data_IF_897810867767
#
_entry.id   IF_897810867767
#
_cell.length_a   1.000
_cell.length_b   1.000
_cell.length_c   1.000
_cell.angle_alpha   90.00
_cell.angle_beta   90.00
_cell.angle_gamma   90.00
#
_symmetry.space_group_name_H-M   'P 1'
#
loop_
_entity.id
_entity.type
_entity.pdbx_description
1 polymer ?
#
# COMPACT_ATOMS: atom_id res chain seq x y z
N UNK A 1 -7.91 29.46 18.02
CA UNK A 1 -7.09 30.61 17.14
C UNK A 1 -6.87 29.51 15.99
N UNK A 2 -7.22 29.50 14.63
CA UNK A 2 -7.88 28.75 13.64
C UNK A 2 -5.59 29.01 12.85
N UNK A 3 -5.48 28.04 13.02
CA UNK A 3 -4.03 28.04 11.97
C UNK A 3 -4.61 28.43 11.06
N UNK A 4 -4.30 29.80 10.26
CA UNK A 4 -4.44 30.22 8.46
C UNK A 4 -3.73 29.27 7.77
N UNK A 5 -4.56 29.20 6.95
CA UNK A 5 -3.75 28.12 5.75
C UNK A 5 -2.79 29.21 4.72
N UNK A 6 -1.76 28.74 4.15
CA UNK A 6 -0.67 29.80 3.92
C UNK A 6 -1.84 30.53 2.60
N UNK A 7 -0.81 31.55 2.43
CA UNK A 7 -1.90 32.12 1.38
C UNK A 7 -1.98 31.92 -0.23
N UNK A 8 -1.52 31.33 -0.96
CA UNK A 8 -1.33 30.23 -2.35
C UNK A 8 -2.52 29.44 -2.30
N UNK A 9 -3.40 29.00 -0.93
CA UNK A 9 -4.00 28.36 -0.34
C UNK A 9 -5.42 28.68 -0.54
N UNK A 10 -5.88 30.22 -0.82
CA UNK A 10 -7.13 31.18 -0.34
C UNK A 10 -8.23 30.50 -1.42
N UNK A 11 -8.33 29.89 -2.42
CA UNK A 11 -9.51 29.29 -2.95
C UNK A 11 -8.95 28.37 -3.54
N UNK A 12 -10.39 27.24 -3.07
CA UNK A 12 -10.34 25.89 -4.23
C UNK A 12 -10.52 25.62 -5.19
N UNK A 13 -9.63 25.30 -6.45
CA UNK A 13 -10.34 25.52 -7.51
C UNK A 13 -11.30 24.66 -7.90
N UNK A 14 -11.78 24.84 -9.58
CA UNK A 14 -13.40 24.23 -9.52
C UNK A 14 -13.63 22.85 -9.42
N UNK A 15 -12.29 21.96 -9.55
CA UNK A 15 -12.10 20.44 -9.22
C UNK A 15 -12.32 19.93 -8.25
N UNK A 16 -11.72 20.71 -6.86
CA UNK A 16 -11.42 20.90 -5.34
C UNK A 16 -13.42 21.29 -5.23
N UNK A 17 -13.46 22.09 -5.62
CA UNK A 17 -15.26 22.43 -5.59
C UNK A 17 -16.84 21.26 -5.79
N UNK A 18 -16.12 20.55 -6.84
CA UNK A 18 -16.65 19.57 -8.01
C UNK A 18 -16.71 18.51 -6.34
N UNK A 19 -15.66 18.10 -6.07
CA UNK A 19 -15.04 17.27 -5.41
C UNK A 19 -16.03 17.49 -4.02
N UNK A 20 -15.98 18.74 -3.62
CA UNK A 20 -16.49 19.69 -2.33
C UNK A 20 -18.50 19.21 -2.64
N UNK A 21 -18.70 19.57 -3.67
CA UNK A 21 -19.92 19.61 -4.11
C UNK A 21 -20.89 18.03 -4.05
N UNK A 22 -20.04 17.16 -4.32
CA UNK A 22 -20.13 15.94 -4.42
C UNK A 22 -20.65 15.13 -3.13
N UNK A 23 -19.36 15.86 -2.44
CA UNK A 23 -19.77 15.43 -1.00
C UNK A 23 -20.68 15.28 -0.04
N UNK A 24 -21.23 17.06 -0.45
CA UNK A 24 -22.55 17.31 0.10
C UNK A 24 -23.79 16.30 -0.39
N UNK A 25 -23.75 15.58 -1.73
CA UNK A 25 -25.00 14.27 -1.25
C UNK A 25 -24.55 13.51 -0.57
N UNK A 26 -24.11 13.10 -0.14
CA UNK A 26 -23.74 12.51 1.06
C UNK A 26 -23.53 10.89 0.74
N UNK A 27 -23.31 11.21 -0.94
CA UNK A 27 -23.18 9.64 -1.68
C UNK A 27 -21.53 9.19 -1.93
N UNK A 28 -21.08 7.68 -1.52
CA UNK A 28 -19.66 7.41 -1.96
C UNK A 28 -19.69 7.81 -3.45
N UNK A 29 -18.53 8.60 -3.67
CA UNK A 29 -17.92 9.03 -4.58
C UNK A 29 -16.32 9.04 -4.86
N UNK A 30 -15.70 8.74 -5.93
CA UNK A 30 -14.38 8.92 -6.15
C UNK A 30 -13.34 10.21 -6.89
N UNK A 31 -12.20 10.42 -5.91
CA UNK A 31 -11.50 11.63 -6.57
C UNK A 31 -10.47 10.92 -7.80
N UNK A 32 -10.51 10.88 -9.04
CA UNK A 32 -8.99 10.74 -9.43
C UNK A 32 -8.36 11.85 -9.74
N UNK A 33 -6.88 11.74 -8.70
CA UNK A 33 -6.05 13.12 -8.35
C UNK A 33 -5.23 12.89 -8.77
N UNK A 34 -4.17 13.42 -9.78
CA UNK A 34 -2.95 13.51 -10.01
C UNK A 34 -1.82 13.96 -9.06
N UNK A 35 -0.63 13.41 -9.45
CA UNK A 35 0.52 14.08 -8.99
C UNK A 35 0.72 15.86 -8.32
N UNK A 36 0.38 15.93 -7.09
CA UNK A 36 0.89 17.05 -6.29
C UNK A 36 -0.77 17.92 -6.93
N UNK A 37 -1.76 17.23 -7.18
CA UNK A 37 -3.07 17.49 -7.28
C UNK A 37 -4.28 18.04 -6.12
N UNK A 38 -3.04 18.16 -5.05
CA UNK A 38 -3.70 18.58 -3.49
C UNK A 38 -4.95 17.39 -3.18
N UNK A 39 -4.10 16.24 -3.27
CA UNK A 39 -5.26 15.29 -2.46
C UNK A 39 -5.60 15.51 -1.33
N UNK A 40 -5.11 14.95 0.02
CA UNK A 40 -4.84 15.24 1.23
C UNK A 40 -5.76 16.52 1.80
N UNK A 41 -5.36 17.84 0.91
CA UNK A 41 -6.24 19.31 0.74
C UNK A 41 -7.17 19.19 0.58
N UNK A 42 -7.93 18.85 -0.18
CA UNK A 42 -9.37 18.52 -1.08
C UNK A 42 -10.16 17.54 0.05
N UNK A 43 -9.52 16.50 0.75
CA UNK A 43 -10.08 15.48 1.96
C UNK A 43 -10.43 16.81 2.71
N UNK A 44 -9.33 17.60 3.29
CA UNK A 44 -9.08 18.50 4.39
C UNK A 44 -10.36 18.93 4.44
N UNK A 45 -10.62 20.08 3.36
CA UNK A 45 -11.86 21.01 2.80
C UNK A 45 -13.35 20.18 2.91
N UNK A 46 -13.46 19.12 2.28
CA UNK A 46 -14.47 18.43 2.78
C UNK A 46 -14.63 18.01 3.78
N UNK A 47 -13.61 17.50 4.98
CA UNK A 47 -13.36 17.39 6.35
C UNK A 47 -14.17 18.45 6.89
N UNK A 48 -14.12 19.77 6.62
CA UNK A 48 -14.21 21.35 7.20
C UNK A 48 -15.44 21.22 7.19
N UNK A 49 -16.14 21.06 6.18
CA UNK A 49 -17.54 21.38 5.80
C UNK A 49 -18.77 20.31 5.89
N UNK A 50 -18.36 18.52 5.77
CA UNK A 50 -19.25 18.00 6.69
C UNK A 50 -19.37 17.98 8.18
N UNK A 51 -20.15 17.66 8.46
CA UNK A 51 -21.02 17.48 9.79
C UNK A 51 -21.05 15.92 10.39
N UNK A 52 -20.72 16.12 12.03
CA UNK A 52 -20.84 14.19 12.13
C UNK A 52 -19.24 14.13 13.05
N UNK A 53 -19.45 13.05 12.96
CA UNK A 53 -17.52 12.13 13.44
C UNK A 53 -17.26 11.61 11.87
N UNK A 54 -16.08 12.50 11.50
CA UNK A 54 -15.45 11.76 10.16
C UNK A 54 -14.63 11.15 10.60
N UNK A 55 -13.82 10.44 9.83
CA UNK A 55 -12.82 9.17 10.23
C UNK A 55 -11.61 9.45 8.92
N UNK A 56 -10.64 9.80 8.63
CA UNK A 56 -9.24 10.18 7.82
C UNK A 56 -8.62 8.84 7.52
N UNK A 57 -8.77 7.72 6.82
CA UNK A 57 -7.63 6.77 6.73
C UNK A 57 -6.55 7.01 5.64
N UNK A 58 -5.33 6.81 6.04
CA UNK A 58 -4.15 7.33 5.01
C UNK A 58 -3.57 5.27 5.04
N UNK A 59 -2.86 5.10 4.51
CA UNK A 59 -2.55 3.84 4.36
C UNK A 59 -0.95 4.06 5.51
N UNK A 60 0.07 5.10 5.62
CA UNK A 60 1.22 5.20 6.48
C UNK A 60 0.72 5.97 7.32
N UNK A 61 1.52 5.66 8.02
CA UNK A 61 1.95 6.50 9.85
C UNK A 61 2.20 8.18 9.62
N UNK A 62 3.21 8.27 8.72
CA UNK A 62 3.43 9.53 8.63
C UNK A 62 2.66 10.62 7.92
N UNK A 63 1.91 9.89 6.73
CA UNK A 63 0.38 10.95 6.44
C UNK A 63 -0.89 11.10 7.64
N UNK A 64 -0.93 9.85 8.15
CA UNK A 64 -2.10 9.86 8.80
C UNK A 64 -1.92 11.14 10.34
N UNK A 65 -0.29 10.82 10.45
CA UNK A 65 0.00 11.91 11.71
C UNK A 65 -0.30 13.43 10.89
N UNK A 66 0.46 13.62 9.87
CA UNK A 66 0.90 14.88 9.16
C UNK A 66 -0.93 15.31 9.23
N UNK A 67 -1.74 14.42 8.58
CA UNK A 67 -3.50 14.76 8.62
C UNK A 67 -4.05 15.13 9.84
N UNK A 68 -3.39 14.32 10.96
CA UNK A 68 -3.93 14.68 12.36
C UNK A 68 -4.11 15.86 12.82
N UNK A 69 -2.45 16.99 11.99
CA UNK A 69 -2.70 18.52 12.48
C UNK A 69 -2.74 19.24 11.81
N UNK A 70 -3.92 19.21 10.48
CA UNK A 70 -4.44 19.81 9.58
C UNK A 70 -5.87 19.80 9.28
N UNK A 71 -6.40 18.26 9.84
CA UNK A 71 -7.55 18.51 9.63
C UNK A 71 -8.51 19.25 11.02
N UNK A 72 -10.06 18.98 11.00
CA UNK A 72 -10.53 19.39 11.94
C UNK A 72 -10.79 18.74 13.09
N UNK A 73 -10.74 19.12 14.20
CA UNK A 73 -10.90 18.09 15.80
C UNK A 73 -12.13 17.55 15.46
N UNK A 74 -13.52 17.63 14.93
CA UNK A 74 -14.41 16.22 14.63
C UNK A 74 -14.19 15.06 13.30
N UNK A 75 -12.92 15.19 13.19
CA UNK A 75 -12.53 14.09 11.70
C UNK A 75 -10.78 12.98 11.98
N UNK A 76 -11.34 12.34 12.93
CA UNK A 76 -10.19 11.36 13.46
C UNK A 76 -9.48 10.74 12.60
N UNK A 77 -7.96 11.03 12.66
CA UNK A 77 -6.89 10.43 11.57
C UNK A 77 -6.05 9.71 11.83
N UNK A 78 -6.32 8.21 11.30
CA UNK A 78 -5.75 7.22 11.67
C UNK A 78 -5.18 6.77 10.16
N UNK A 79 -4.23 5.25 10.31
CA UNK A 79 -4.19 4.38 9.21
C UNK A 79 -5.22 3.41 9.55
N UNK A 80 -5.40 2.61 8.28
CA UNK A 80 -6.20 1.25 8.13
C UNK A 80 -5.86 0.47 9.36
N UNK A 81 -4.55 -0.10 9.40
CA UNK A 81 -4.40 -1.09 10.31
C UNK A 81 -4.31 -0.36 11.78
N UNK A 82 -4.30 0.75 12.09
CA UNK A 82 -3.88 1.07 13.47
C UNK A 82 -5.62 1.00 14.08
N UNK A 83 -6.99 1.67 13.41
CA UNK A 83 -8.22 1.04 13.10
C UNK A 83 -8.59 -0.17 13.56
N UNK A 84 -8.09 -1.07 12.46
CA UNK A 84 -8.49 -2.91 13.33
C UNK A 84 -7.81 -3.06 13.60
N UNK A 85 -6.31 -2.74 14.71
CA UNK A 85 -6.18 -3.10 15.81
C UNK A 85 -6.96 -3.03 17.02
N UNK A 86 -7.53 -1.96 16.91
CA UNK A 86 -8.27 -1.13 17.90
C UNK A 86 -9.72 -1.93 18.37
N UNK A 87 -9.81 -2.79 17.45
CA UNK A 87 -11.43 -3.25 16.99
C UNK A 87 -11.04 -4.74 17.27
N UNK A 88 -9.75 -5.46 17.31
CA UNK A 88 -9.43 -6.92 17.60
C UNK A 88 -9.03 -7.17 19.20
N UNK A 89 -9.68 -8.12 19.02
CA UNK A 89 -9.26 -8.82 20.68
C UNK A 89 -7.71 -8.34 21.29
N UNK A 90 -7.38 -8.41 22.29
CA UNK A 90 -6.00 -7.50 22.57
C UNK A 90 -5.34 -8.96 22.59
N UNK A 91 -5.50 -9.63 23.64
CA UNK A 91 -4.94 -11.16 23.22
C UNK A 91 -4.58 -11.84 21.89
N UNK A 92 -5.24 -11.71 20.54
CA UNK A 92 -4.65 -11.61 19.45
C UNK A 92 -3.83 -10.64 19.21
N UNK A 93 -3.73 -9.42 19.60
CA UNK A 93 -3.06 -7.98 19.08
C UNK A 93 -2.13 -8.23 19.77
N UNK A 94 -1.79 -8.28 20.87
CA UNK A 94 -0.78 -8.73 21.57
C UNK A 94 0.25 -10.03 20.72
N UNK A 95 0.06 -10.60 20.21
CA UNK A 95 0.98 -11.37 19.49
C UNK A 95 1.73 -11.06 18.92
N UNK A 96 1.57 -9.75 18.07
CA UNK A 96 2.78 -8.49 17.64
C UNK A 96 3.95 -8.76 18.29
N UNK A 97 4.14 -8.83 19.34
CA UNK A 97 5.30 -8.37 20.43
C UNK A 97 5.61 -9.62 20.82
N UNK A 98 5.35 -10.99 20.37
CA UNK A 98 5.61 -12.36 20.15
C UNK A 98 7.15 -12.62 19.05
N UNK A 99 7.78 -13.11 19.06
CA UNK A 99 9.16 -13.50 18.40
C UNK A 99 7.97 -14.59 16.92
N UNK A 100 8.76 -13.94 16.09
CA UNK A 100 8.14 -14.94 14.56
C UNK A 100 8.94 -16.49 14.64
N UNK A 101 8.10 -17.28 14.49
CA UNK A 101 8.98 -18.39 14.34
C UNK A 101 9.66 -18.36 13.15
N UNK A 102 11.26 -19.10 12.73
CA UNK A 102 12.04 -19.40 12.16
C UNK A 102 10.87 -20.30 11.22
N UNK A 103 11.44 -20.29 9.61
CA UNK A 103 10.77 -21.25 8.82
C UNK A 103 11.59 -22.49 9.41
N UNK A 104 12.39 -22.79 9.65
CA UNK A 104 12.91 -24.31 10.17
C UNK A 104 12.12 -24.24 11.18
N UNK A 105 11.52 -23.45 12.49
CA UNK A 105 10.84 -24.11 13.71
C UNK A 105 9.44 -23.99 13.11
N UNK A 106 8.99 -23.22 12.43
CA UNK A 106 7.59 -23.41 12.09
C UNK A 106 7.11 -25.09 10.79
N UNK A 107 8.29 -24.71 10.46
CA UNK A 107 8.39 -26.45 9.74
C UNK A 107 8.09 -27.70 10.91
N UNK A 108 8.84 -27.70 11.69
CA UNK A 108 8.49 -28.59 12.76
C UNK A 108 7.80 -28.77 13.69
N UNK A 109 7.15 -27.17 13.72
CA UNK A 109 5.68 -27.04 14.69
C UNK A 109 4.55 -27.69 14.10
N UNK A 110 5.24 -27.40 12.37
CA UNK A 110 3.51 -28.02 11.36
C UNK A 110 3.81 -29.42 11.01
N UNK A 111 5.07 -30.49 11.44
CA UNK A 111 5.07 -31.20 11.48
C UNK A 111 5.38 -31.70 10.13
N UNK A 112 6.02 -30.63 9.17
CA UNK A 112 6.29 -30.90 7.73
C UNK A 112 7.61 -31.79 7.40
N UNK A 113 7.23 -32.70 6.40
CA UNK A 113 8.60 -33.57 5.96
C UNK A 113 8.97 -33.03 4.50
N UNK A 114 10.17 -33.16 4.50
CA UNK A 114 11.17 -33.29 3.37
C UNK A 114 10.01 -33.59 1.78
N UNK A 115 10.32 -33.25 0.86
CA UNK A 115 9.36 -33.78 -0.22
C UNK A 115 10.51 -33.40 -1.57
N UNK A 116 9.96 -34.77 -2.29
CA UNK A 116 10.79 -34.25 -3.91
C UNK A 116 10.02 -33.68 -4.73
N UNK A 117 10.14 -32.65 -5.78
CA UNK A 117 9.56 -32.40 -6.70
C UNK A 117 10.29 -31.70 -7.26
N UNK A 118 9.51 -32.17 -8.93
CA UNK A 118 10.37 -31.91 -10.70
C UNK A 118 10.28 -30.11 -10.73
N UNK A 119 11.10 -30.10 -11.04
CA UNK A 119 11.80 -28.76 -11.45
C UNK A 119 11.83 -28.65 -12.84
N UNK A 120 11.04 -27.67 -13.62
CA UNK A 120 11.15 -27.39 -14.80
C UNK A 120 12.31 -26.17 -15.13
N UNK A 121 12.88 -26.12 -16.04
CA UNK A 121 13.88 -25.10 -16.87
C UNK A 121 14.50 -25.67 -17.70
N UNK A 122 13.93 -24.38 -19.04
CA UNK A 122 14.59 -24.52 -20.50
C UNK A 122 13.92 -26.48 -20.93
N UNK A 123 13.14 -26.61 -20.76
CA UNK A 123 12.79 -27.69 -20.87
C UNK A 123 13.29 -29.15 -20.12
N UNK A 124 13.32 -29.00 -19.62
CA UNK A 124 14.14 -30.05 -18.54
C UNK A 124 13.29 -30.21 -16.98
N UNK A 125 13.46 -31.70 -16.54
CA UNK A 125 12.94 -31.84 -15.40
C UNK A 125 14.23 -32.10 -14.76
N UNK A 126 14.33 -31.57 -12.83
CA UNK A 126 15.29 -32.41 -12.19
C UNK A 126 14.63 -32.52 -11.22
N UNK A 127 14.43 -33.07 -10.65
CA UNK A 127 14.49 -33.31 -9.39
C UNK A 127 15.09 -32.77 -8.25
N UNK A 128 14.36 -32.24 -7.22
CA UNK A 128 14.52 -31.21 -5.95
C UNK A 128 14.26 -31.90 -5.19
N UNK A 129 14.88 -31.87 -4.00
CA UNK A 129 14.06 -32.13 -2.28
C UNK A 129 13.72 -30.50 -1.63
N UNK A 130 12.71 -30.45 -1.42
CA UNK A 130 11.95 -28.83 -0.80
C UNK A 130 12.10 -29.86 0.86
N UNK A 131 12.70 -28.87 1.85
CA UNK A 131 12.77 -28.94 3.03
C UNK A 131 11.78 -28.41 3.97
N UNK A 132 11.67 -28.90 4.97
CA UNK A 132 10.50 -28.64 5.91
C UNK A 132 10.49 -26.47 6.23
N UNK A 133 11.57 -26.14 5.69
CA UNK A 133 11.96 -24.76 5.69
C UNK A 133 11.45 -23.32 4.97
N UNK A 134 11.17 -24.35 3.19
CA UNK A 134 10.81 -23.67 2.19
C UNK A 134 9.26 -24.78 2.23
N UNK A 135 9.11 -25.12 2.67
CA UNK A 135 7.57 -26.17 2.72
C UNK A 135 6.90 -24.99 3.89
N UNK A 136 7.52 -24.46 4.75
CA UNK A 136 6.73 -23.40 5.87
C UNK A 136 6.52 -22.20 5.10
N UNK A 137 7.62 -22.09 4.46
CA UNK A 137 7.42 -20.49 3.61
C UNK A 137 6.15 -20.51 2.70
N UNK A 138 5.83 -21.55 1.69
CA UNK A 138 4.59 -21.47 1.03
C UNK A 138 3.79 -21.56 1.86
N UNK A 139 3.31 -21.98 3.51
CA UNK A 139 2.39 -22.34 4.13
C UNK A 139 2.14 -20.63 4.50
N UNK A 140 3.35 -19.57 4.92
CA UNK A 140 3.41 -18.52 5.43
C UNK A 140 2.64 -17.68 4.52
N UNK A 141 3.15 -17.84 3.27
CA UNK A 141 2.82 -17.11 2.03
C UNK A 141 1.49 -17.37 1.70
N UNK A 142 1.17 -18.45 1.82
CA UNK A 142 -0.06 -18.89 1.74
C UNK A 142 -1.54 -17.95 2.69
N UNK A 143 -1.09 -17.89 4.07
CA UNK A 143 -1.89 -17.43 5.16
C UNK A 143 -1.65 -15.45 4.72
N UNK A 144 -0.56 -15.53 4.21
CA UNK A 144 -0.27 -13.60 3.78
C UNK A 144 -1.45 -13.42 2.51
N UNK A 145 -1.45 -14.38 1.75
CA UNK A 145 -2.14 -14.64 0.17
C UNK A 145 -3.71 -14.79 0.63
N UNK A 146 -3.72 -15.73 1.73
CA UNK A 146 -5.42 -15.12 2.56
C UNK A 146 -5.74 -14.39 2.59
N UNK A 147 -4.86 -13.41 3.69
CA UNK A 147 -5.39 -12.56 4.45
C UNK A 147 -5.25 -10.96 3.62
N UNK A 148 -4.74 -10.91 2.46
CA UNK A 148 -5.21 -10.28 1.62
C UNK A 148 -6.50 -10.12 0.45
N UNK A 149 -7.13 -11.54 0.57
CA UNK A 149 -8.32 -11.57 -0.03
C UNK A 149 -9.89 -11.51 1.10
N UNK A 150 -11.07 -11.60 0.10
CA UNK A 150 -12.18 -11.59 0.48
C UNK A 150 -12.54 -12.80 0.99
N UNK A 151 -11.83 -14.14 1.14
CA UNK A 151 -12.01 -15.30 1.31
C UNK A 151 -12.51 -15.31 2.52
N UNK A 152 -13.74 -15.67 2.93
CA UNK A 152 -13.89 -15.95 4.86
C UNK A 152 -13.14 -17.24 5.29
N UNK A 153 -12.50 -18.40 4.39
CA UNK A 153 -11.06 -18.79 5.04
C UNK A 153 -10.63 -19.29 4.18
N UNK A 154 -9.03 -19.95 4.65
CA UNK A 154 -8.06 -20.19 3.84
C UNK A 154 -8.39 -21.70 2.50
N UNK A 155 -8.09 -21.89 1.51
CA UNK A 155 -8.20 -22.32 0.94
C UNK A 155 -7.13 -22.53 -0.21
N UNK A 156 -7.06 -24.22 -0.94
CA UNK A 156 -6.26 -24.60 -1.75
C UNK A 156 -5.25 -23.16 -2.52
N UNK A 157 -6.25 -22.43 -3.77
CA UNK A 157 -5.93 -21.30 -3.94
C UNK A 157 -5.25 -20.56 -3.81
N UNK A 158 -4.46 -20.52 -2.39
CA UNK A 158 -4.04 -19.25 -1.72
C UNK A 158 -2.50 -20.13 -1.56
N UNK A 159 -2.21 -21.32 -1.84
CA UNK A 159 -1.44 -21.75 -1.80
C UNK A 159 -0.71 -21.28 -3.49
N UNK A 160 0.30 -20.40 -3.60
CA UNK A 160 1.11 -20.25 -4.93
C UNK A 160 2.62 -21.15 -4.89
N UNK A 161 2.79 -21.16 -6.00
CA UNK A 161 4.22 -21.72 -6.66
C UNK A 161 4.68 -20.89 -7.57
N UNK A 162 6.18 -21.21 -7.60
CA UNK A 162 7.16 -20.69 -8.76
C UNK A 162 6.62 -21.03 -10.05
N UNK A 163 6.72 -20.74 -11.08
CA UNK A 163 6.49 -20.98 -12.61
C UNK A 163 7.39 -22.49 -12.27
N UNK A 164 8.62 -22.29 -12.20
CA UNK A 164 9.82 -23.90 -12.30
C UNK A 164 9.24 -24.99 -11.49
N UNK A 165 8.34 -24.71 -10.80
CA UNK A 165 7.57 -26.20 -10.50
C UNK A 165 6.67 -27.36 -11.05
N UNK A 166 7.03 -27.98 -11.49
CA UNK A 166 6.35 -29.09 -12.52
C UNK A 166 4.88 -28.86 -12.36
N UNK A 167 3.96 -28.03 -12.77
CA UNK A 167 1.89 -28.43 -12.84
C UNK A 167 1.72 -29.75 -11.95
N UNK A 168 2.14 -30.80 -12.08
CA UNK A 168 1.34 -31.62 -11.67
C UNK A 168 1.53 -32.12 -10.04
N UNK A 169 3.12 -31.92 -9.57
CA UNK A 169 3.59 -31.84 -8.77
C UNK A 169 3.35 -30.68 -7.87
N UNK A 170 3.01 -29.49 -8.30
CA UNK A 170 2.38 -28.49 -7.83
C UNK A 170 0.54 -28.46 -7.10
N UNK A 171 -0.06 -29.45 -8.21
CA UNK A 171 -1.44 -29.81 -7.69
C UNK A 171 -1.00 -30.72 -6.28
N UNK A 172 -0.36 -31.59 -6.38
CA UNK A 172 -0.20 -32.32 -5.00
C UNK A 172 0.62 -31.82 -4.33
N UNK A 173 1.54 -31.50 -4.07
CA UNK A 173 2.08 -30.44 -3.40
C UNK A 173 0.93 -29.22 -2.70
N UNK A 174 0.43 -28.70 -3.23
CA UNK A 174 -0.93 -27.88 -3.11
C UNK A 174 -1.67 -28.36 -1.85
N UNK A 175 -2.66 -29.51 -2.53
CA UNK A 175 -3.21 -30.44 -1.35
C UNK A 175 -2.54 -31.20 -0.26
N UNK A 176 -1.17 -31.68 -0.43
CA UNK A 176 -0.67 -32.06 1.25
C UNK A 176 -0.58 -30.89 1.56
N UNK A 177 0.05 -29.58 1.48
CA UNK A 177 0.07 -28.73 2.64
C UNK A 177 -0.77 -27.90 3.05
N UNK A 178 -1.82 -28.19 2.32
CA UNK A 178 -3.31 -27.22 2.60
C UNK A 178 -3.86 -27.53 4.09
N UNK A 179 -3.63 -28.40 4.39
CA UNK A 179 -4.05 -28.85 5.97
C UNK A 179 -2.68 -27.93 6.84
N UNK A 180 -1.87 -27.80 6.80
CA UNK A 180 -0.54 -27.37 7.40
C UNK A 180 -0.88 -25.79 6.99
N UNK A 181 -1.73 -25.50 6.02
CA UNK A 181 -1.99 -23.81 6.18
C UNK A 181 -3.45 -23.39 7.14
N UNK A 182 -4.27 -24.55 6.99
CA UNK A 182 -5.15 -24.55 8.05
C UNK A 182 -4.84 -24.70 9.47
N UNK A 183 -4.05 -25.66 9.68
CA UNK A 183 -3.54 -25.65 11.15
C UNK A 183 -2.73 -24.26 11.05
N UNK A 184 -2.47 -23.80 10.45
CA UNK A 184 -1.24 -22.03 10.67
C UNK A 184 -2.40 -21.24 10.82
N UNK A 185 -3.11 -21.16 10.26
CA UNK A 185 -4.22 -19.80 10.55
C UNK A 185 -4.79 -20.15 11.61
N UNK A 186 -5.44 -21.13 11.95
CA UNK A 186 -6.19 -21.58 13.14
C UNK A 186 -4.75 -21.07 14.69
N UNK A 187 -3.65 -21.27 14.42
CA UNK A 187 -2.40 -21.30 15.04
C UNK A 187 -2.08 -19.57 15.85
N UNK A 188 -2.63 -19.16 14.20
CA UNK A 188 -2.19 -17.18 14.37
C UNK A 188 -3.34 -16.94 15.32
N UNK A 189 -4.38 -17.43 15.11
CA UNK A 189 -5.67 -17.12 15.38
C UNK A 189 -5.85 -17.54 17.09
N UNK A 190 -5.12 -18.24 17.72
CA UNK A 190 -5.28 -19.36 18.83
C UNK A 190 -4.20 -18.12 20.09
N UNK A 191 -4.86 -17.30 20.81
CA UNK A 191 -4.15 -16.13 21.87
C UNK A 191 -3.05 -17.23 22.90
N UNK A 192 -2.99 -18.26 22.70
CA UNK A 192 -2.34 -18.83 23.52
C UNK A 192 -1.10 -19.58 22.92
N UNK A 193 -0.99 -19.76 21.59
CA UNK A 193 -0.02 -20.07 20.70
C UNK A 193 1.12 -19.21 20.43
N UNK A 194 2.03 -19.42 20.57
CA UNK A 194 3.38 -18.93 21.62
C UNK A 194 4.31 -18.01 19.99
N UNK A 195 3.92 -18.45 18.88
CA UNK A 195 4.16 -17.81 17.76
C UNK A 195 3.98 -16.52 17.60
N UNK A 196 4.80 -15.32 17.02
CA UNK A 196 3.80 -14.17 17.01
C UNK A 196 3.38 -14.52 15.56
N UNK A 197 2.47 -12.97 15.23
CA UNK A 197 1.47 -12.57 13.90
C UNK A 197 2.53 -11.61 12.97
N UNK A 198 1.32 -11.71 11.97
CA UNK A 198 1.63 -10.53 10.75
C UNK A 198 0.51 -9.82 11.34
N UNK A 199 1.02 -8.28 10.76
CA UNK A 199 0.08 -7.23 10.62
C UNK A 199 -1.61 -7.59 10.00
N UNK A 200 -0.99 -8.48 8.73
CA UNK A 200 -2.53 -9.08 8.01
C UNK A 200 -3.45 -10.22 9.29
N UNK A 201 -2.75 -10.67 9.88
CA UNK A 201 -3.35 -11.68 10.93
C UNK A 201 -4.79 -10.81 11.54
N UNK A 202 -4.41 -9.91 12.44
CA UNK A 202 -5.78 -9.30 12.66
C UNK A 202 -6.30 -8.08 12.02
N UNK A 203 -5.60 -7.54 10.69
CA UNK A 203 -6.69 -7.41 10.11
C UNK A 203 -7.28 -8.48 9.18
N UNK A 204 -7.23 -9.18 8.79
CA UNK A 204 -8.16 -10.54 7.87
C UNK A 204 -9.32 -10.82 9.60
N UNK A 205 -9.17 -10.81 10.53
CA UNK A 205 -10.21 -10.80 11.60
C UNK A 205 -10.61 -10.24 11.85
N UNK A 206 -10.31 -8.48 11.65
CA UNK A 206 -11.70 -7.60 11.77
C UNK A 206 -12.16 -7.96 10.49
N UNK A 207 -11.72 -7.81 9.24
CA UNK A 207 -12.97 -7.72 7.84
C UNK A 207 -13.74 -9.17 7.93
N UNK A 208 -13.37 -10.30 8.81
CA UNK A 208 -14.13 -11.37 9.01
C UNK A 208 -15.23 -11.10 9.78
N UNK A 209 -14.84 -9.69 10.83
CA UNK A 209 -16.30 -9.86 11.73
C UNK A 209 -17.34 -8.60 11.27
N UNK A 210 -17.13 -8.24 10.03
CA UNK A 210 -17.69 -7.18 8.89
C UNK A 210 -17.69 -6.35 9.43
N UNK A 211 -17.09 -5.31 10.21
CA UNK A 211 -17.10 -3.91 10.64
C UNK A 211 -17.75 -3.00 10.24
N UNK A 212 -18.52 -2.67 11.25
CA UNK A 212 -19.70 -1.10 10.81
C UNK A 212 -18.67 -0.31 11.64
N UNK A 213 -17.95 0.91 10.89
CA UNK A 213 -17.02 1.36 11.45
C UNK A 213 -17.92 3.08 11.77
N UNK A 214 -17.60 2.99 13.51
CA UNK A 214 -18.41 4.15 13.84
C UNK A 214 -18.29 5.50 13.72
N UNK A 215 -18.56 6.19 12.36
CA UNK A 215 -18.28 7.26 11.74
C UNK A 215 -19.09 7.33 10.74
N UNK A 216 -19.56 8.88 10.48
CA UNK A 216 -20.77 9.22 9.66
C UNK A 216 -20.17 9.40 8.50
N UNK A 217 -18.84 10.03 8.07
CA UNK A 217 -18.44 9.55 6.97
C UNK A 217 -16.82 9.14 7.05
N UNK A 218 -16.30 8.70 5.64
CA UNK A 218 -14.82 8.39 5.82
C UNK A 218 -14.54 8.76 4.52
N UNK A 219 -13.18 9.34 4.86
CA UNK A 219 -12.12 10.02 4.09
C UNK A 219 -11.19 9.13 4.02
N UNK A 220 -11.05 8.46 2.02
CA UNK A 220 -9.91 7.43 2.26
C UNK A 220 -8.78 7.91 1.64
N UNK A 221 -7.65 8.24 1.64
CA UNK A 221 -6.29 8.31 0.87
C UNK A 221 -5.19 7.89 0.41
N UNK A 222 -4.78 7.67 -0.70
CA UNK A 222 -4.33 6.92 -1.35
C UNK A 222 -4.62 5.63 -1.72
N UNK A 223 -5.95 5.64 -2.15
CA UNK A 223 -7.06 4.68 -2.29
C UNK A 223 -6.79 3.39 -3.45
N UNK A 224 -5.27 4.01 -4.34
CA UNK A 224 -4.75 3.21 -5.24
C UNK A 224 -4.03 1.86 -4.71
N UNK A 225 -3.65 2.33 -3.21
CA UNK A 225 -2.60 1.14 -2.61
C UNK A 225 -3.81 0.40 -1.89
N UNK A 226 -4.90 0.01 -1.83
CA UNK A 226 -5.29 -0.66 -1.61
C UNK A 226 -5.84 -1.68 -1.62
N UNK A 227 -5.44 -3.07 -0.82
CA UNK A 227 -5.73 -4.47 -1.49
C UNK A 227 -7.78 -4.60 -1.53
N UNK A 228 -7.82 -5.94 -1.98
CA UNK A 228 -8.69 -6.33 -1.73
C UNK A 228 -9.50 -6.47 -0.43
N UNK A 229 -9.08 -7.05 0.66
CA UNK A 229 -9.60 -7.13 1.79
C UNK A 229 -10.03 -5.67 2.54
N UNK A 230 -9.17 -4.45 2.29
CA UNK A 230 -9.45 -3.18 2.77
C UNK A 230 -10.69 -2.70 2.01
N UNK A 231 -10.61 -2.74 0.50
CA UNK A 231 -11.62 -2.64 -0.37
C UNK A 231 -13.24 -3.12 0.13
N UNK A 232 -12.93 -3.98 0.68
CA UNK A 232 -14.10 -5.01 0.97
C UNK A 232 -14.89 -4.63 1.91
N UNK A 233 -13.77 -4.23 3.02
CA UNK A 233 -14.49 -3.76 4.33
C UNK A 233 -15.04 -2.44 4.21
N UNK A 234 -14.06 -1.13 3.22
CA UNK A 234 -14.98 0.19 3.24
C UNK A 234 -15.99 0.44 2.03
N UNK A 235 -16.57 -0.88 0.75
CA UNK A 235 -17.28 -0.76 -0.20
C UNK A 235 -19.12 -1.33 1.03
N UNK A 236 -18.22 -2.03 1.66
CA UNK A 236 -19.44 -2.52 3.04
C UNK A 236 -20.02 -1.54 4.07
N UNK A 237 -19.76 -0.37 3.61
CA UNK A 237 -19.98 0.63 4.79
C UNK A 237 -21.28 0.91 4.57
N UNK A 238 -22.22 1.21 5.59
CA UNK A 238 -23.38 1.47 5.23
C UNK A 238 -23.09 3.62 5.32
N UNK A 239 -22.10 4.09 5.40
CA UNK A 239 -21.86 5.32 5.32
C UNK A 239 -21.24 6.22 4.11
N UNK A 240 -20.99 7.34 3.71
CA UNK A 240 -20.54 7.47 2.68
C UNK A 240 -19.03 7.30 3.06
N UNK A 241 -18.35 6.97 1.62
CA UNK A 241 -16.96 6.53 1.70
C UNK A 241 -16.39 7.37 0.29
N UNK A 242 -15.54 8.34 0.99
CA UNK A 242 -14.60 8.97 -0.14
C UNK A 242 -13.60 8.42 -0.27
N UNK A 243 -13.38 8.03 -1.60
CA UNK A 243 -12.11 7.95 -1.82
C UNK A 243 -11.13 8.55 -2.78
N UNK A 244 -9.78 8.72 -2.44
CA UNK A 244 -9.20 9.40 -3.28
C UNK A 244 -7.83 9.49 -3.69
N UNK A 245 -7.33 9.22 -5.10
CA UNK A 245 -6.19 8.47 -5.29
C UNK A 245 -5.68 8.82 -7.01
N UNK A 246 -4.53 8.57 -7.40
CA UNK A 246 -3.76 8.32 -8.19
C UNK A 246 -3.94 7.23 -9.16
N UNK A 247 -4.36 6.41 -9.99
CA UNK A 247 -4.53 5.28 -10.80
C UNK A 247 -2.84 4.97 -11.28
N UNK A 248 -1.97 6.71 -11.61
CA UNK A 248 -0.97 5.76 -11.81
C UNK A 248 0.42 5.72 -10.88
N UNK A 249 0.11 6.20 -9.59
CA UNK A 249 1.54 5.78 -8.41
C UNK A 249 1.13 4.90 -7.78
N UNK A 250 0.41 3.78 -8.20
CA UNK A 250 -0.03 2.59 -7.65
C UNK A 250 1.33 1.70 -7.96
N UNK A 251 2.26 2.00 -6.61
CA UNK A 251 3.72 1.11 -6.19
C UNK A 251 4.07 -0.31 -5.70
N UNK A 252 2.60 -0.20 -5.01
CA UNK A 252 2.23 -1.39 -3.97
C UNK A 252 1.93 -3.00 -4.81
N UNK A 253 1.64 -2.66 -6.17
CA UNK A 253 1.01 -4.06 -6.74
C UNK A 253 1.76 -5.29 -5.81
N UNK A 254 3.05 -5.62 -5.41
CA UNK A 254 3.60 -6.55 -5.21
C UNK A 254 3.23 -6.98 -3.87
N UNK A 255 1.77 -5.76 -2.73
CA UNK A 255 1.70 -6.55 -1.93
C UNK A 255 -0.37 -6.92 -2.04
N UNK A 256 -0.23 -6.92 -3.53
CA UNK A 256 -1.68 -7.53 -3.81
C UNK A 256 -2.47 -6.38 -4.29
N UNK A 257 -2.02 -5.03 -3.71
CA UNK A 257 -2.85 -4.02 -4.17
C UNK A 257 -3.41 -4.17 -5.45
N UNK A 258 -5.08 -3.82 -5.57
CA UNK A 258 -5.41 -4.10 -6.90
C UNK A 258 -5.66 -2.39 -7.68
N UNK A 259 -5.80 -1.80 -8.54
CA UNK A 259 -6.08 -0.67 -9.21
C UNK A 259 -7.39 -0.18 -8.65
N UNK A 260 -7.92 -0.15 -7.57
CA UNK A 260 -9.07 0.00 -6.96
C UNK A 260 -10.11 0.87 -7.45
N UNK A 261 -9.28 2.32 -7.62
CA UNK A 261 -9.83 3.41 -8.43
C UNK A 261 -10.88 3.05 -9.68
N UNK A 262 -9.69 2.29 -10.81
CA UNK A 262 -10.46 1.49 -11.87
C UNK A 262 -11.79 0.71 -11.53
N UNK A 263 -11.64 -0.36 -10.34
CA UNK A 263 -12.74 -0.99 -10.43
C UNK A 263 -13.96 -0.88 -9.26
N UNK A 264 -13.69 0.86 -8.96
CA UNK A 264 -14.68 1.44 -8.34
C UNK A 264 -16.09 1.84 -9.17
N UNK A 265 -17.21 1.01 -9.27
CA UNK A 265 -18.18 1.34 -9.94
C UNK A 265 -19.02 2.69 -9.08
N UNK A 266 -18.27 4.31 -8.87
CA UNK A 266 -18.51 5.01 -8.10
C UNK A 266 -18.28 6.06 -8.83
N UNK A 267 -19.88 7.28 -8.81
CA UNK A 267 -19.63 8.34 -9.57
C UNK A 267 -18.17 9.29 -9.44
N UNK A 268 -17.40 9.70 -10.27
CA UNK A 268 -15.94 10.19 -10.24
C UNK A 268 -15.95 11.54 -10.47
N UNK A 269 -14.93 12.52 -9.62
CA UNK A 269 -14.31 13.88 -10.17
C UNK A 269 -12.77 13.80 -10.45
N UNK A 270 -12.03 14.88 -11.05
CA UNK A 270 -10.77 14.82 -11.26
C UNK A 270 -10.13 16.09 -10.69
N UNK A 271 -8.48 15.52 -10.09
CA UNK A 271 -8.01 16.65 -9.40
C UNK A 271 -6.89 17.07 -10.82
N UNK A 272 -6.79 17.54 -11.60
CA UNK A 272 -5.87 17.35 -12.76
C UNK A 272 -4.95 18.68 -12.77
N UNK A 273 -4.85 19.62 -12.12
CA UNK A 273 -3.70 20.71 -11.81
C UNK A 273 -2.93 20.42 -10.91
N UNK A 274 -1.31 20.01 -10.84
CA UNK A 274 -0.77 20.04 -9.77
C UNK A 274 -0.34 21.54 -9.09
N UNK A 275 0.01 21.43 -7.82
CA UNK A 275 0.68 22.59 -6.88
C UNK A 275 1.96 22.46 -6.80
N UNK A 276 2.64 21.42 -7.48
CA UNK A 276 4.13 21.11 -7.42
C UNK A 276 5.36 21.80 -8.02
N UNK A 277 4.32 21.83 -9.35
CA UNK A 277 5.20 22.05 -10.61
C UNK A 277 4.18 22.91 -11.53
N UNK A 278 5.35 23.89 -12.47
CA UNK A 278 4.04 24.15 -13.13
C UNK A 278 4.41 23.75 -15.06
N UNK A 279 3.87 24.46 -15.98
CA UNK A 279 3.59 23.51 -17.13
C UNK A 279 4.84 22.52 -17.80
N UNK A 280 6.13 22.94 -18.18
CA UNK A 280 6.92 23.03 -18.57
C UNK A 280 7.48 20.93 -18.34
N UNK A 281 7.32 20.85 -16.56
CA UNK A 281 7.37 19.49 -15.77
C UNK A 281 5.96 19.15 -16.28
N UNK A 282 4.91 19.39 -16.86
CA UNK A 282 3.37 18.74 -17.08
C UNK A 282 3.76 18.47 -18.35
N UNK A 283 4.28 19.40 -19.35
CA UNK A 283 4.15 18.36 -20.92
C UNK A 283 5.26 16.82 -20.68
N UNK A 284 6.16 17.22 -19.80
CA UNK A 284 7.01 15.92 -19.80
C UNK A 284 6.36 14.75 -19.18
N UNK A 285 5.67 15.41 -18.17
CA UNK A 285 4.84 14.02 -17.83
C UNK A 285 3.49 13.81 -18.12
N UNK A 286 2.87 14.22 -18.94
CA UNK A 286 2.02 13.97 -20.01
C UNK A 286 2.51 13.00 -21.31
N UNK A 287 3.45 13.40 -22.07
CA UNK A 287 4.33 12.44 -22.52
C UNK A 287 4.13 10.81 -22.09
N UNK A 288 4.37 10.56 -20.89
CA UNK A 288 4.57 9.58 -20.22
C UNK A 288 3.01 9.05 -19.67
N UNK A 289 1.94 9.72 -19.07
CA UNK A 289 0.70 9.29 -19.40
C UNK A 289 -0.07 9.19 -20.34
N UNK A 290 0.28 9.65 -21.40
CA UNK A 290 -0.31 9.14 -22.62
C UNK A 290 0.15 7.80 -23.03
N UNK A 291 1.43 7.23 -22.89
CA UNK A 291 1.98 6.13 -23.22
C UNK A 291 1.24 5.28 -22.27
N UNK A 292 0.66 5.65 -20.86
CA UNK A 292 -0.19 5.18 -19.74
C UNK A 292 -1.45 4.86 -20.56
N UNK A 293 -1.92 5.52 -21.75
CA UNK A 293 -3.54 5.75 -21.94
C UNK A 293 -4.23 6.48 -21.56
N UNK A 294 -3.57 7.77 -20.51
CA UNK A 294 -4.18 8.63 -19.81
C UNK A 294 -5.01 9.60 -21.17
N UNK A 295 -6.15 9.97 -21.15
CA UNK A 295 -6.28 11.23 -21.88
C UNK A 295 -7.33 12.14 -21.52
N UNK A 296 -6.85 12.44 -19.70
CA UNK A 296 -7.55 13.58 -19.40
C UNK A 296 -5.42 14.51 -19.02
N UNK A 297 -5.48 15.30 -19.83
CA UNK A 297 -3.84 15.57 -18.89
C UNK A 297 -3.84 15.77 -17.89
N UNK A 298 -2.50 16.08 -17.45
CA UNK A 298 -1.92 16.90 -16.32
C UNK A 298 -1.82 18.09 -16.47
N UNK A 299 -2.20 19.12 -15.58
CA UNK A 299 -2.21 21.00 -15.40
C UNK A 299 -0.78 21.17 -14.91
N UNK A 300 -0.31 22.17 -15.14
CA UNK A 300 0.87 22.49 -14.34
C UNK A 300 0.33 23.64 -13.78
N UNK A 301 0.76 24.00 -12.81
CA UNK A 301 0.09 25.34 -11.72
C UNK A 301 0.90 26.67 -12.81
N UNK A 302 -0.07 27.38 -12.95
CA UNK A 302 0.33 28.90 -13.71
C UNK A 302 1.44 29.69 -12.98
N UNK A 303 1.41 29.66 -11.62
CA UNK A 303 1.72 30.45 -10.39
C UNK A 303 2.93 29.90 -10.37
N UNK A 304 3.67 28.56 -10.94
CA UNK A 304 4.34 28.26 -10.46
C UNK A 304 5.61 28.07 -11.82
N UNK A 305 6.60 28.49 -11.64
CA UNK A 305 7.96 28.85 -13.02
C UNK A 305 8.50 27.57 -12.74
N UNK A 306 8.69 26.41 -13.91
CA UNK A 306 9.44 25.44 -13.73
C UNK A 306 10.08 25.76 -15.62
N UNK A 307 11.04 24.72 -15.14
CA UNK A 307 12.01 25.04 -16.86
C UNK A 307 12.26 22.91 -16.09
N UNK A 308 12.65 22.55 -17.79
CA UNK A 308 13.39 21.26 -18.19
C UNK A 308 14.28 21.10 -19.04
N UNK A 309 15.40 20.52 -18.54
CA UNK A 309 16.94 20.55 -19.63
C UNK A 309 17.25 19.11 -19.39
N UNK A 310 17.59 19.18 -20.82
CA UNK A 310 17.89 17.48 -21.69
C UNK A 310 19.57 17.27 -21.23
N UNK A 311 19.88 18.17 -21.27
CA UNK A 311 21.67 19.00 -21.08
C UNK A 311 22.37 18.20 -19.54
N UNK A 312 23.40 18.14 -19.76
CA UNK A 312 24.16 17.89 -18.21
C UNK A 312 24.80 19.36 -17.99
N UNK A 313 23.44 19.77 -16.81
CA UNK A 313 23.23 20.95 -15.73
C UNK A 313 24.71 20.72 -15.05
N UNK A 314 25.67 21.59 -14.90
CA UNK A 314 26.63 22.02 -14.26
C UNK A 314 26.36 22.40 -13.18
N UNK A 315 25.00 22.82 -12.24
CA UNK A 315 24.75 23.56 -11.76
C UNK A 315 24.52 22.15 -10.09
N UNK A 316 24.40 22.55 -8.89
CA UNK A 316 24.24 21.83 -7.85
C UNK A 316 23.05 21.40 -8.16
N UNK A 317 22.95 19.96 -8.05
CA UNK A 317 21.41 19.05 -7.99
C UNK A 317 21.29 19.09 -6.42
N UNK A 318 19.82 19.52 -5.63
CA UNK A 318 19.63 18.94 -5.02
C UNK A 318 18.35 17.64 -4.31
N UNK A 319 18.88 16.89 -5.41
CA UNK A 319 18.10 15.46 -5.50
C UNK A 319 18.37 15.07 -6.58
N UNK A 320 18.59 13.42 -5.79
CA UNK A 320 19.32 12.66 -7.19
C UNK A 320 18.54 11.53 -7.51
N UNK A 321 17.48 11.29 -8.42
CA UNK A 321 16.62 10.09 -8.46
C UNK A 321 18.00 8.81 -9.25
N UNK A 322 17.78 7.43 -8.88
CA UNK A 322 18.63 6.60 -9.41
C UNK A 322 17.28 5.54 -9.54
N UNK A 323 18.06 4.42 -10.48
CA UNK A 323 17.45 3.20 -11.19
C UNK A 323 17.93 2.23 -9.90
N UNK A 324 19.18 2.31 -9.42
CA UNK A 324 19.37 1.20 -8.94
C UNK A 324 20.36 1.81 -7.70
N UNK A 325 20.03 0.94 -6.42
CA UNK A 325 20.96 1.19 -5.85
C UNK A 325 22.63 1.48 -5.85
N UNK A 326 22.61 0.45 -6.35
CA UNK A 326 24.48 0.87 -6.79
C UNK A 326 24.95 2.32 -7.15
N UNK A 327 24.34 3.13 -8.60
CA UNK A 327 24.02 3.92 -8.48
C UNK A 327 23.76 4.85 -7.59
N UNK A 328 22.90 4.82 -6.72
CA UNK A 328 22.29 5.69 -5.62
C UNK A 328 24.01 6.10 -4.93
N UNK A 329 24.46 5.13 -4.69
CA UNK A 329 25.73 4.89 -3.64
C UNK A 329 26.92 5.32 -4.47
N UNK A 330 26.71 5.13 -5.72
CA UNK A 330 28.15 5.88 -6.12
C UNK A 330 27.78 7.48 -6.38
N UNK A 331 26.47 7.74 -6.68
CA UNK A 331 26.31 9.29 -6.51
C UNK A 331 26.57 9.95 -4.97
N UNK A 332 25.94 9.39 -3.85
CA UNK A 332 26.65 9.37 -2.36
C UNK A 332 28.13 9.47 -2.46
N UNK A 333 28.95 8.67 -2.76
CA UNK A 333 30.40 9.07 -2.49
C UNK A 333 30.88 9.93 -3.72
N UNK A 334 30.21 10.14 -4.42
CA UNK A 334 31.10 10.99 -5.30
C UNK A 334 30.44 12.98 -4.33
N UNK A 335 29.14 12.66 -4.06
CA UNK A 335 28.85 14.14 -3.57
C UNK A 335 30.11 14.24 -2.06
N UNK A 336 29.70 13.12 -0.88
CA UNK A 336 31.32 12.92 -0.39
C UNK A 336 32.59 13.50 -0.44
N UNK A 337 32.62 13.07 -1.48
CA UNK A 337 34.26 12.79 -2.05
C UNK A 337 34.84 14.90 -2.66
N UNK A 338 33.30 15.62 -3.29
CA UNK A 338 33.24 16.78 -3.54
C UNK A 338 33.10 17.38 -1.85
N UNK A 339 32.85 17.21 -0.98
CA UNK A 339 32.56 17.80 0.40
C UNK A 339 30.87 18.33 0.39
N UNK A 340 30.30 17.65 -0.02
CA UNK A 340 28.99 18.15 -0.25
C UNK A 340 27.95 17.31 1.20
N UNK A 341 27.15 17.90 1.28
CA UNK A 341 26.10 17.21 2.44
C UNK A 341 25.16 16.26 1.81
N UNK A 342 25.04 15.21 1.98
CA UNK A 342 24.49 14.12 1.12
C UNK A 342 23.82 13.39 2.20
N UNK A 343 22.57 12.68 1.32
CA UNK A 343 21.54 11.82 2.43
C UNK A 343 21.37 10.79 1.22
N UNK A 344 21.10 9.80 1.56
CA UNK A 344 20.56 8.16 0.76
C UNK A 344 19.27 8.16 1.44
N UNK A 345 18.56 8.18 0.46
CA UNK A 345 16.98 7.44 0.81
C UNK A 345 16.65 5.92 0.12
N UNK A 346 17.04 5.23 0.72
CA UNK A 346 17.22 4.02 0.40
C UNK A 346 16.79 2.32 1.18
N UNK A 347 16.74 1.42 1.05
CA UNK A 347 16.70 0.04 1.52
C UNK A 347 17.86 -0.20 1.96
N UNK A 348 18.36 0.56 3.14
CA UNK A 348 20.04 0.63 3.82
C UNK A 348 20.01 -1.30 4.49
N UNK A 349 18.97 -1.64 5.26
CA UNK A 349 18.53 -3.23 5.10
C UNK A 349 19.12 -3.79 4.26
N UNK A 350 18.81 -4.06 2.82
CA UNK A 350 19.31 -4.71 1.71
C UNK A 350 20.51 -4.17 1.66
N UNK A 351 20.94 -3.08 1.70
CA UNK A 351 22.28 -2.55 1.51
C UNK A 351 23.74 -3.05 2.01
N UNK A 352 23.34 -2.71 3.52
CA UNK A 352 24.06 -3.53 4.86
C UNK A 352 24.29 -5.29 4.13
N UNK A 353 23.41 -5.44 4.13
CA UNK A 353 23.56 -7.36 3.67
C UNK A 353 24.80 -7.32 2.48
N UNK A 354 24.78 -6.55 1.52
CA UNK A 354 25.52 -6.81 0.66
C UNK A 354 26.81 -6.28 0.47
N UNK A 355 26.78 -5.34 1.56
CA UNK A 355 28.35 -4.99 1.65
C UNK A 355 28.85 -5.83 3.02
N UNK A 356 28.14 -7.06 3.82
CA UNK A 356 28.66 -7.53 4.68
C UNK A 356 28.64 -9.15 3.91
N UNK A 357 28.49 -9.22 2.72
CA UNK A 357 28.78 -10.40 1.97
C UNK A 357 29.42 -10.32 0.63
N UNK A 358 30.21 -8.71 0.41
CA UNK A 358 31.46 -8.73 -0.43
C UNK A 358 32.77 -8.51 0.77
#
# INVERSE_FOLDING_TARGET
MSASMPAYMSDPTDEQLSALNMAMDHKSFKVVAYAGAGKTTTLKLIGERLRGRGLYLAFNKAIANDARAKFPPHVECRTFHSLAYRHVARDITAKLSLPRFSPKRLGDDLGLQPVQVRRQMDGVNKYITLTPARLSRFVSDAISNFCSTHASYPAPRHILFPSWLDGSDAEQLREMLYPAVEQRWLQSIDARHPAGIGHDIYLKLWALSKPSIPADFILFDEAQDADPLMMGILTQQPRQVIYVGDAHQQIYEWRGAVNAMKKLPLPQTLLTQSFRFGEPIAEIANTLLKALQEEVPLKGNPNKQSSTDKGMVHSKKDAILCRTNAAAMSQLLTGLKLGHRVALQADTERMLKFCQAA
#
